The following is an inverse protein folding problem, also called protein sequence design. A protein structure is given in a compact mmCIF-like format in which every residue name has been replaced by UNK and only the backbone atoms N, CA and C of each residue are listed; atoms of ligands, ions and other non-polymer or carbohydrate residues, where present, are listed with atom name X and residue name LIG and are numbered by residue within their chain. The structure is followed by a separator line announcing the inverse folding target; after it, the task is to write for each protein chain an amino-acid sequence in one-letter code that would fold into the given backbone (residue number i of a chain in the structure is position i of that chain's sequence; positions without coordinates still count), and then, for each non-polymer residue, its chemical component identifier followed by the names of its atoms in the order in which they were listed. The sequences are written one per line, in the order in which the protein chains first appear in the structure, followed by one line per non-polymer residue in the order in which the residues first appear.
data_IF_752005572380
#
_entry.id   IF_752005572380
#
_cell.length_a   1.000
_cell.length_b   1.000
_cell.length_c   1.000
_cell.angle_alpha   90.00
_cell.angle_beta   90.00
_cell.angle_gamma   90.00
#
_symmetry.space_group_name_H-M   'P 1'
#
loop_
_entity.id
_entity.type
_entity.pdbx_description
1 polymer ?
#
# COMPACT_ATOMS: atom_id res chain seq x y z
N UNK A 1 7.48 -3.33 -17.13
CA UNK A 1 7.94 -4.10 -15.73
C UNK A 1 9.26 -3.97 -15.46
N UNK A 2 9.38 -2.99 -14.04
CA UNK A 2 10.33 -2.83 -13.21
C UNK A 2 10.33 -1.08 -13.36
N UNK A 3 9.16 -0.77 -13.68
CA UNK A 3 8.47 0.86 -14.04
C UNK A 3 8.20 1.36 -12.31
N UNK A 4 9.29 3.07 -12.06
CA UNK A 4 9.05 2.57 -10.96
C UNK A 4 8.79 4.13 -10.58
N UNK A 5 7.66 4.64 -9.45
CA UNK A 5 6.70 5.62 -9.34
C UNK A 5 7.21 6.36 -8.02
N UNK A 6 7.36 7.76 -8.07
CA UNK A 6 7.42 8.50 -7.06
C UNK A 6 6.29 9.04 -6.48
N UNK A 7 5.77 9.32 -5.58
CA UNK A 7 4.74 9.81 -4.70
C UNK A 7 4.96 10.92 -3.57
N UNK A 8 4.92 11.71 -3.69
CA UNK A 8 4.94 12.70 -2.43
C UNK A 8 3.24 13.54 -2.21
N UNK A 9 3.18 13.32 -0.88
CA UNK A 9 1.65 13.13 -0.37
C UNK A 9 2.87 14.33 1.62
N UNK A 10 1.80 14.83 1.92
CA UNK A 10 2.16 15.43 3.18
C UNK A 10 1.14 15.34 4.07
N UNK A 11 1.43 14.53 4.93
CA UNK A 11 0.98 13.82 6.15
C UNK A 11 0.71 14.47 7.41
N UNK A 12 0.25 14.93 8.10
CA UNK A 12 0.19 15.78 9.52
C UNK A 12 1.65 16.99 9.50
N UNK A 13 1.71 17.56 8.16
CA UNK A 13 2.36 18.95 8.08
C UNK A 13 3.79 18.33 8.14
N UNK A 14 3.77 17.22 7.28
CA UNK A 14 5.26 16.06 7.24
C UNK A 14 5.20 15.78 5.87
N UNK A 15 6.05 16.93 4.80
CA UNK A 15 6.36 16.50 3.31
C UNK A 15 6.88 14.69 3.25
N UNK A 16 6.27 13.62 2.63
CA UNK A 16 6.94 12.54 2.92
C UNK A 16 6.61 12.33 0.94
N UNK A 17 8.08 11.13 0.61
CA UNK A 17 8.25 10.83 -0.15
C UNK A 17 8.13 8.94 -0.40
N UNK A 18 7.55 8.85 -1.01
CA UNK A 18 7.73 7.20 -1.40
C UNK A 18 7.72 6.71 -2.54
N UNK A 19 8.92 6.10 -3.39
CA UNK A 19 9.38 5.70 -4.66
C UNK A 19 8.74 4.24 -4.13
N UNK A 20 7.85 3.50 -5.51
CA UNK A 20 7.52 2.19 -5.19
C UNK A 20 7.94 1.40 -6.77
N UNK A 21 8.24 0.33 -6.49
CA UNK A 21 8.53 -0.58 -7.90
C UNK A 21 7.62 -1.71 -8.01
N UNK A 22 6.59 -1.35 -9.23
CA UNK A 22 6.23 -3.00 -9.86
C UNK A 22 7.42 -4.06 -10.11
N UNK A 23 6.98 -5.55 -9.25
CA UNK A 23 7.42 -6.57 -9.06
C UNK A 23 6.83 -7.44 -10.50
N UNK A 24 5.94 -7.78 -9.75
CA UNK A 24 4.61 -8.76 -10.61
C UNK A 24 3.75 -7.63 -11.28
N UNK A 25 3.24 -8.26 -12.84
CA UNK A 25 1.93 -7.85 -13.55
C UNK A 25 1.62 -8.83 -14.29
N UNK A 26 0.23 -9.00 -13.57
CA UNK A 26 -0.53 -10.28 -14.30
C UNK A 26 -1.93 -9.55 -15.08
N UNK A 27 -2.11 -8.83 -16.11
CA UNK A 27 -3.02 -8.26 -16.48
C UNK A 27 -4.25 -8.85 -17.14
N UNK A 28 -5.55 -8.38 -16.70
CA UNK A 28 -5.74 -7.34 -15.73
C UNK A 28 -6.18 -7.96 -14.35
N UNK A 29 -5.43 -8.44 -13.76
CA UNK A 29 -6.18 -9.27 -12.77
C UNK A 29 -5.44 -8.77 -11.71
N UNK A 30 -4.07 -8.64 -12.03
CA UNK A 30 -2.95 -8.26 -10.24
C UNK A 30 -1.67 -7.45 -10.86
N UNK A 31 -1.40 -6.65 -9.95
CA UNK A 31 -0.23 -6.36 -9.75
C UNK A 31 0.10 -6.12 -8.61
N UNK A 32 1.38 -6.09 -8.19
CA UNK A 32 2.21 -6.19 -7.22
C UNK A 32 3.48 -4.76 -7.16
N UNK A 33 3.42 -3.87 -6.00
CA UNK A 33 4.89 -2.84 -6.26
C UNK A 33 4.97 -3.64 -4.78
N UNK A 34 6.63 -2.82 -5.04
CA UNK A 34 6.94 -2.89 -3.22
C UNK A 34 7.63 -1.32 -3.33
N UNK A 35 7.72 -0.71 -2.47
CA UNK A 35 8.41 0.24 -1.62
C UNK A 35 9.92 0.47 -1.89
N UNK A 36 10.62 0.82 -2.34
CA UNK A 36 12.52 0.58 -2.46
C UNK A 36 12.79 1.97 -1.80
N UNK A 37 11.89 3.25 -1.70
CA UNK A 37 12.84 4.12 -0.81
C UNK A 37 11.29 4.89 -0.23
N UNK A 38 11.09 5.39 1.21
CA UNK A 38 10.23 5.75 1.92
C UNK A 38 10.54 5.45 3.24
N UNK A 39 9.47 5.66 3.78
CA UNK A 39 8.87 5.81 5.38
C UNK A 39 8.94 4.71 6.58
N UNK A 40 8.79 3.48 5.60
CA UNK A 40 8.59 2.72 6.37
C UNK A 40 9.79 1.53 6.02
N UNK A 41 10.09 0.33 6.72
CA UNK A 41 11.44 -0.06 6.82
C UNK A 41 10.89 -1.40 5.50
N UNK A 42 9.55 -1.58 5.28
CA UNK A 42 9.25 -2.40 4.00
C UNK A 42 7.70 -2.20 3.92
N UNK A 43 7.44 -2.34 2.66
CA UNK A 43 6.27 -2.18 1.87
C UNK A 43 6.20 -2.44 0.87
N UNK A 44 4.83 -3.43 0.70
CA UNK A 44 4.55 -4.33 -0.41
C UNK A 44 2.84 -3.97 -0.74
N UNK A 45 2.65 -3.69 -1.78
CA UNK A 45 1.23 -3.65 -1.83
C UNK A 45 0.62 -4.65 -2.87
N UNK A 46 -0.58 -5.15 -3.15
CA UNK A 46 -1.00 -6.43 -3.87
C UNK A 46 -2.39 -5.55 -4.53
N UNK A 47 -2.29 -5.34 -5.50
CA UNK A 47 -3.19 -4.60 -6.21
C UNK A 47 -4.38 -5.70 -6.93
N UNK A 48 -5.64 -6.48 -7.06
CA UNK A 48 -6.45 -7.18 -7.50
C UNK A 48 -7.46 -6.71 -7.89
N UNK A 49 -7.99 -7.08 -9.04
CA UNK A 49 -9.07 -6.32 -9.85
C UNK A 49 -9.94 -7.43 -10.27
N UNK A 50 -10.81 -7.65 -10.05
CA UNK A 50 -12.56 -8.52 -10.05
C UNK A 50 -13.21 -7.64 -11.12
N UNK A 51 -13.52 -8.11 -12.00
CA UNK A 51 -14.79 -7.74 -12.88
C UNK A 51 -16.16 -7.89 -12.35
N UNK A 52 -16.77 -7.08 -12.29
CA UNK A 52 -18.39 -6.99 -11.83
C UNK A 52 -19.02 -6.47 -12.60
N UNK A 53 -20.67 -6.71 -12.43
CA UNK A 53 -21.88 -6.46 -13.44
C UNK A 53 -21.66 -4.78 -13.72
N UNK A 54 -21.77 -4.19 -13.00
CA UNK A 54 -21.25 -2.49 -13.37
C UNK A 54 -19.82 -2.00 -13.13
N UNK A 55 -18.74 -2.72 -13.35
CA UNK A 55 -17.67 -2.09 -12.98
C UNK A 55 -16.34 -3.11 -12.99
N UNK A 56 -16.02 -2.64 -11.66
CA UNK A 56 -14.27 -2.83 -11.20
C UNK A 56 -14.28 -3.34 -9.98
N UNK A 57 -14.16 -4.25 -9.11
CA UNK A 57 -13.54 -3.98 -7.56
C UNK A 57 -12.41 -4.34 -7.70
N UNK A 58 -11.86 -3.18 -7.02
CA UNK A 58 -10.41 -2.99 -6.94
C UNK A 58 -9.95 -3.66 -5.58
N UNK A 59 -9.21 -4.39 -5.14
CA UNK A 59 -9.02 -5.21 -3.67
C UNK A 59 -7.58 -4.83 -3.06
N UNK A 60 -6.99 -3.92 -2.68
CA UNK A 60 -5.61 -3.85 -2.21
C UNK A 60 -5.18 -4.10 -0.89
N UNK A 61 -4.20 -5.31 -1.18
CA UNK A 61 -3.17 -5.50 0.14
C UNK A 61 -2.19 -5.21 0.28
N UNK A 62 -2.43 -4.27 2.00
CA UNK A 62 -0.86 -3.53 2.11
C UNK A 62 -0.06 -4.61 3.34
N UNK A 63 0.93 -5.06 2.85
CA UNK A 63 1.92 -5.45 3.90
C UNK A 63 3.26 -4.78 3.81
N UNK A 64 3.08 -3.88 5.34
CA UNK A 64 3.95 -3.13 5.47
C UNK A 64 4.86 -3.42 7.04
N UNK A 65 6.37 -2.63 7.48
CA UNK A 65 6.72 -2.89 8.55
C UNK A 65 7.16 -2.15 8.97
N UNK A 66 6.87 -0.99 10.28
CA UNK A 66 7.24 0.47 10.64
C UNK A 66 8.68 0.77 10.56
N UNK A 67 8.23 1.88 10.59
CA UNK A 67 9.82 3.03 10.38
C UNK A 67 10.82 1.99 11.58
N UNK A 68 12.10 2.01 11.20
CA UNK A 68 13.35 1.85 11.61
C UNK A 68 13.28 2.88 12.38
N UNK A 69 13.38 4.18 13.33
CA UNK A 69 13.81 5.06 13.98
C UNK A 69 13.63 5.21 15.32
N UNK A 70 13.12 6.37 15.60
CA UNK A 70 12.58 7.05 17.16
C UNK A 70 11.00 6.91 17.35
N UNK A 71 10.47 7.28 16.02
CA UNK A 71 9.12 7.35 15.79
C UNK A 71 8.74 5.78 15.34
N UNK A 72 9.44 5.48 14.85
CA UNK A 72 9.46 3.69 15.02
C UNK A 72 9.03 2.91 16.03
N UNK A 73 10.10 3.23 17.24
CA UNK A 73 9.96 2.30 18.52
C UNK A 73 8.58 2.92 19.26
N UNK A 74 8.47 4.12 18.86
CA UNK A 74 6.82 4.83 19.58
C UNK A 74 5.27 4.06 18.93
N UNK A 75 5.47 4.02 17.15
CA UNK A 75 4.61 3.17 16.62
C UNK A 75 4.87 1.54 16.93
N UNK A 76 5.77 1.45 17.33
CA UNK A 76 6.18 -0.59 18.00
C UNK A 76 5.38 -0.63 18.96
N UNK A 77 5.32 0.14 20.24
CA UNK A 77 5.16 0.29 21.09
C UNK A 77 3.32 0.33 21.31
N UNK A 78 2.76 1.22 20.60
CA UNK A 78 1.13 1.41 20.27
C UNK A 78 1.02 0.12 18.92
N UNK A 79 1.50 -0.34 18.00
CA UNK A 79 1.19 -1.23 16.85
C UNK A 79 1.40 -2.77 17.01
N UNK A 80 2.23 -3.02 18.11
CA UNK A 80 3.19 -4.15 18.31
C UNK A 80 2.47 -5.55 17.21
N UNK A 81 3.90 -5.67 16.19
CA UNK A 81 3.92 -7.09 15.90
C UNK A 81 2.89 -7.60 14.58
N UNK A 82 2.08 -6.38 14.07
CA UNK A 82 0.76 -7.33 13.06
C UNK A 82 1.58 -6.60 11.49
N UNK A 83 1.71 -7.59 10.75
CA UNK A 83 1.71 -7.69 9.08
C UNK A 83 0.12 -7.16 9.36
N UNK A 84 -0.48 -5.78 8.69
CA UNK A 84 -1.64 -4.98 8.78
C UNK A 84 -2.35 -5.88 7.34
N UNK A 85 -2.83 -6.83 7.08
CA UNK A 85 -3.69 -7.14 5.99
C UNK A 85 -4.70 -6.30 6.20
N UNK A 86 -4.81 -4.67 5.66
CA UNK A 86 -6.13 -4.14 5.51
C UNK A 86 -6.39 -4.36 3.94
N UNK A 87 -7.99 -4.79 3.87
CA UNK A 87 -8.09 -4.99 2.53
C UNK A 87 -9.51 -3.27 2.30
N UNK A 88 -8.70 -2.91 1.15
CA UNK A 88 -9.49 -1.57 0.93
C UNK A 88 -10.27 -2.74 -0.14
N UNK A 89 -11.43 -1.72 -0.82
CA UNK A 89 -12.29 -1.83 -1.38
C UNK A 89 -12.78 -0.77 -2.36
N UNK A 90 -12.20 -0.68 -3.69
CA UNK A 90 -12.46 0.74 -4.47
C UNK A 90 -13.26 0.37 -5.14
N UNK A 91 -14.96 0.90 -5.62
CA UNK A 91 -16.08 0.87 -5.93
C UNK A 91 -16.39 2.35 -6.01
N UNK A 92 -16.42 2.70 -7.62
CA UNK A 92 -17.08 4.01 -8.16
C UNK A 92 -16.13 5.33 -7.29
N UNK A 93 -15.20 5.44 -6.85
CA UNK A 93 -15.21 6.54 -6.51
C UNK A 93 -15.16 6.20 -4.44
N UNK A 94 -15.38 5.23 -3.77
CA UNK A 94 -15.79 5.30 -2.25
C UNK A 94 -15.00 4.40 -1.78
N UNK A 95 -13.95 4.53 -0.66
CA UNK A 95 -13.10 3.43 0.21
C UNK A 95 -13.60 2.78 1.00
N UNK A 96 -14.05 2.37 1.17
CA UNK A 96 -14.44 1.17 2.23
C UNK A 96 -13.37 0.04 2.99
N UNK A 97 -13.11 -0.23 4.16
CA UNK A 97 -12.32 -0.48 4.83
C UNK A 97 -12.91 -2.17 5.11
N UNK A 98 -12.76 -3.15 5.04
CA UNK A 98 -13.25 -4.29 5.36
C UNK A 98 -14.16 -4.61 4.44
N UNK A 99 -14.09 -5.01 3.28
CA UNK A 99 -14.86 -6.20 2.69
C UNK A 99 -14.88 -7.25 3.13
#
# INVERSE_FOLDING_TARGET
MGDTVTFEATHFGVKQKLTAKVIKMDKPHEFIDIMVKGAFHSFMHTHRFIEELDGTLMIDYFQYKSPFGVIGKIADRLFFGKIHENIYCFSSGRIEEDC
#
